data_IF_484971517552
#
_entry.id   IF_484971517552
#
_cell.length_a   1.000
_cell.length_b   1.000
_cell.length_c   1.000
_cell.angle_alpha   90.00
_cell.angle_beta   90.00
_cell.angle_gamma   90.00
#
_symmetry.space_group_name_H-M   'P 1'
#
loop_
_entity.id
_entity.type
_entity.pdbx_description
1 polymer ?
#
# COMPACT_ATOMS: atom_id res chain seq x y z
N UNK A 1 -4.18 10.62 -17.37
CA UNK A 1 -5.16 10.81 -18.04
C UNK A 1 -6.94 10.97 -17.49
N UNK A 2 -6.82 10.43 -16.29
CA UNK A 2 -8.38 11.19 -15.31
C UNK A 2 -8.31 12.28 -15.04
N UNK A 3 -7.09 12.82 -14.55
CA UNK A 3 -6.93 14.45 -14.19
C UNK A 3 -7.42 15.59 -15.01
N UNK A 4 -7.42 15.38 -16.13
CA UNK A 4 -7.96 16.59 -16.71
C UNK A 4 -9.76 16.67 -17.30
N UNK A 5 -10.39 15.39 -16.71
CA UNK A 5 -11.88 15.88 -17.10
C UNK A 5 -12.45 15.07 -15.75
N UNK A 6 -12.14 16.19 -15.29
CA UNK A 6 -13.01 16.30 -13.97
C UNK A 6 -14.94 16.10 -14.00
N UNK A 7 -15.34 16.61 -15.09
CA UNK A 7 -16.94 16.07 -15.72
C UNK A 7 -17.30 14.68 -15.68
N UNK A 8 -16.33 14.11 -16.15
CA UNK A 8 -16.16 12.80 -16.31
C UNK A 8 -16.54 12.08 -15.04
N UNK A 9 -15.68 12.54 -14.28
CA UNK A 9 -15.61 11.44 -12.77
C UNK A 9 -17.17 11.47 -11.80
N UNK A 10 -18.06 13.32 -12.09
CA UNK A 10 -19.32 13.03 -11.48
C UNK A 10 -20.59 11.96 -11.73
N UNK A 11 -20.30 11.43 -12.80
CA UNK A 11 -21.39 10.39 -13.31
C UNK A 11 -20.81 8.52 -12.71
N UNK A 12 -19.80 8.38 -12.30
CA UNK A 12 -19.98 6.93 -12.28
C UNK A 12 -19.85 6.60 -10.24
N UNK A 13 -20.72 5.54 -9.63
CA UNK A 13 -20.47 5.01 -8.68
C UNK A 13 -19.31 4.32 -8.14
N UNK A 14 -18.97 3.87 -9.36
CA UNK A 14 -17.40 3.05 -8.68
C UNK A 14 -16.64 2.59 -10.10
N UNK A 15 -15.28 2.59 -9.44
CA UNK A 15 -14.26 1.97 -10.47
C UNK A 15 -12.99 0.94 -10.11
N UNK A 16 -13.09 0.32 -11.23
CA UNK A 16 -12.86 -0.85 -11.09
C UNK A 16 -10.77 -1.01 -11.61
N UNK A 17 -9.57 -0.43 -10.85
CA UNK A 17 -8.84 -0.33 -11.04
C UNK A 17 -7.34 -0.77 -11.17
N UNK A 18 -6.67 -1.42 -11.78
CA UNK A 18 -5.48 -2.28 -12.44
C UNK A 18 -4.46 -1.34 -12.21
N UNK A 19 -3.65 -0.96 -11.89
CA UNK A 19 -2.44 0.00 -12.25
C UNK A 19 -1.15 -1.09 -12.53
N UNK A 20 -0.46 -0.60 -13.29
CA UNK A 20 0.63 -1.26 -14.04
C UNK A 20 2.24 -0.98 -13.63
N UNK A 21 2.54 0.31 -12.57
CA UNK A 21 3.45 0.15 -12.05
C UNK A 21 2.82 1.27 -11.20
N UNK A 22 4.00 2.30 -10.35
CA UNK A 22 4.00 2.72 -9.20
C UNK A 22 2.20 2.89 -8.46
N UNK A 23 2.38 1.74 -8.02
CA UNK A 23 1.50 1.64 -7.70
C UNK A 23 1.13 2.20 -5.92
N UNK A 24 2.45 2.37 -5.30
CA UNK A 24 2.22 3.65 -4.36
C UNK A 24 1.52 4.78 -4.30
N UNK A 25 1.90 4.87 -5.55
CA UNK A 25 1.91 6.71 -5.74
C UNK A 25 0.70 7.17 -6.37
N UNK A 26 -0.03 5.80 -6.78
CA UNK A 26 -1.07 5.51 -7.72
C UNK A 26 -2.16 5.45 -6.49
N UNK A 27 -2.42 4.85 -5.77
CA UNK A 27 -2.96 4.67 -4.22
C UNK A 27 -2.99 6.26 -3.62
N UNK A 28 -1.78 6.76 -3.63
CA UNK A 28 -1.79 8.48 -3.11
C UNK A 28 -2.51 9.21 -3.71
N UNK A 29 -2.64 9.35 -5.51
CA UNK A 29 -3.30 9.75 -6.36
C UNK A 29 -4.80 9.66 -6.02
N UNK A 30 -5.64 8.56 -5.74
CA UNK A 30 -6.72 8.13 -5.70
C UNK A 30 -7.05 9.33 -4.22
N UNK A 31 -6.56 9.03 -3.68
CA UNK A 31 -7.01 10.11 -2.32
C UNK A 31 -7.03 11.30 -2.66
N UNK A 32 -5.87 11.83 -3.20
CA UNK A 32 -5.83 13.47 -3.56
C UNK A 32 -7.02 13.40 -4.62
N UNK A 33 -7.48 12.72 -5.35
CA UNK A 33 -8.74 12.87 -6.10
C UNK A 33 -10.16 12.46 -5.55
N UNK A 34 -9.68 12.49 -4.47
CA UNK A 34 -11.43 12.25 -3.34
C UNK A 34 -12.05 11.06 -3.59
N UNK A 35 -11.41 9.91 -3.99
CA UNK A 35 -11.43 8.44 -4.29
C UNK A 35 -11.06 7.73 -3.49
N UNK A 36 -12.08 7.06 -2.54
CA UNK A 36 -11.71 6.14 -1.47
C UNK A 36 -11.76 4.60 -2.11
N UNK A 37 -10.89 4.04 -1.80
CA UNK A 37 -10.34 2.14 -1.89
C UNK A 37 -11.26 1.68 -0.84
N UNK A 38 -12.35 0.54 -1.71
CA UNK A 38 -13.35 0.42 -0.64
C UNK A 38 -13.31 -1.46 -0.34
N UNK A 39 -12.12 -1.97 -1.60
CA UNK A 39 -11.60 -2.91 -1.38
C UNK A 39 -10.68 -3.09 -2.44
N UNK A 40 -9.76 -4.42 -1.93
CA UNK A 40 -8.62 -4.86 -2.90
C UNK A 40 -8.37 -6.38 -2.74
N UNK A 41 -7.94 -6.88 -4.33
CA UNK A 41 -7.55 -8.07 -4.28
C UNK A 41 -5.96 -8.07 -5.35
N UNK A 42 -5.50 -9.08 -5.18
CA UNK A 42 -4.23 -9.63 -5.84
C UNK A 42 -4.18 -10.53 -6.55
N UNK A 43 -4.18 -10.72 -7.73
CA UNK A 43 -4.41 -12.10 -8.92
C UNK A 43 -2.45 -12.09 -8.95
N UNK A 44 -2.04 -13.62 -9.41
CA UNK A 44 -1.19 -13.78 -9.71
C UNK A 44 -1.20 -14.48 -11.27
N UNK A 45 -0.54 -13.97 -12.35
CA UNK A 45 -0.67 -14.59 -13.75
C UNK A 45 0.85 -14.58 -14.04
N UNK A 46 1.08 -15.81 -14.79
CA UNK A 46 2.69 -16.46 -15.15
C UNK A 46 3.73 -15.44 -13.89
N UNK A 47 3.45 -16.13 -12.96
CA UNK A 47 4.71 -15.53 -12.11
C UNK A 47 4.71 -13.97 -11.80
N UNK A 48 3.29 -13.09 -12.08
CA UNK A 48 3.78 -11.72 -12.02
C UNK A 48 2.16 -11.62 -11.32
N UNK A 49 2.50 -10.08 -10.67
CA UNK A 49 1.57 -10.18 -9.41
C UNK A 49 0.65 -8.21 -9.51
N UNK A 50 -0.65 -8.73 -9.56
CA UNK A 50 -1.38 -7.38 -10.53
C UNK A 50 -2.63 -7.14 -9.40
N UNK A 51 -2.11 -5.77 -8.45
CA UNK A 51 -3.16 -5.70 -7.58
C UNK A 51 -4.25 -4.89 -8.17
N UNK A 52 -5.75 -5.32 -7.94
CA UNK A 52 -7.04 -4.82 -8.39
C UNK A 52 -7.65 -4.03 -7.06
N UNK A 53 -8.11 -2.52 -7.17
CA UNK A 53 -8.53 -1.93 -6.74
C UNK A 53 -10.22 -1.37 -7.19
N UNK A 54 -11.08 -1.62 -6.10
CA UNK A 54 -12.11 -0.96 -6.22
C UNK A 54 -12.23 0.62 -4.90
N UNK A 55 -12.73 1.62 -5.97
CA UNK A 55 -12.43 2.95 -5.90
C UNK A 55 -14.12 3.59 -5.78
N UNK A 56 -14.40 4.63 -4.52
CA UNK A 56 -15.48 4.99 -4.73
C UNK A 56 -15.41 6.49 -4.53
N UNK A 57 -15.59 7.57 -5.07
CA UNK A 57 -16.32 9.02 -4.40
C UNK A 57 -16.11 8.80 -3.24
N UNK A 58 -15.46 9.87 -2.55
CA UNK A 58 -15.89 10.15 -1.27
C UNK A 58 -16.93 10.98 -1.22
N UNK A 59 -17.90 10.62 -0.44
CA UNK A 59 -19.16 11.09 0.12
C UNK A 59 -18.88 12.60 0.85
N UNK A 60 -18.68 14.04 0.26
CA UNK A 60 -18.37 15.11 0.52
C UNK A 60 -17.70 15.84 -0.45
N UNK A 61 -16.95 15.00 -1.09
CA UNK A 61 -16.02 15.81 -2.02
C UNK A 61 -16.65 16.55 -3.44
N UNK A 62 -18.14 16.56 -3.30
CA UNK A 62 -19.09 17.42 -3.93
C UNK A 62 -18.60 18.72 -4.25
N UNK A 63 -18.34 19.39 -2.70
CA UNK A 63 -18.55 20.35 -2.19
C UNK A 63 -16.88 20.91 -2.37
N UNK A 64 -16.88 22.03 -2.74
CA UNK A 64 -15.77 22.84 -2.59
C UNK A 64 -14.72 23.27 -1.29
N UNK A 65 -16.37 23.93 -0.66
CA UNK A 65 -15.67 23.99 0.67
C UNK A 65 -14.68 23.26 2.10
N UNK A 66 -15.03 21.83 2.02
CA UNK A 66 -14.51 21.03 3.01
C UNK A 66 -13.02 20.33 2.71
N UNK A 67 -12.54 20.40 1.79
CA UNK A 67 -11.74 19.61 1.15
C UNK A 67 -10.09 20.63 1.75
N UNK A 68 -9.99 22.18 2.02
CA UNK A 68 -8.89 22.53 2.78
C UNK A 68 -8.57 22.06 4.06
N UNK A 69 -9.93 21.41 4.95
CA UNK A 69 -9.54 21.31 6.62
C UNK A 69 -8.94 19.75 7.04
N UNK A 70 -9.28 19.20 5.55
CA UNK A 70 -9.29 17.85 5.19
C UNK A 70 -7.61 17.67 4.79
N UNK A 71 -7.01 18.96 4.32
CA UNK A 71 -5.39 19.02 3.81
C UNK A 71 -4.44 19.60 4.85
N UNK A 72 -5.16 20.17 5.82
CA UNK A 72 -4.63 20.96 7.01
C UNK A 72 -4.26 19.46 8.34
N UNK A 73 -5.18 19.27 8.10
CA UNK A 73 -5.01 17.50 8.97
C UNK A 73 -3.95 16.63 8.95
N UNK A 74 -3.43 16.47 7.41
CA UNK A 74 -2.42 15.55 7.47
C UNK A 74 -3.09 13.90 7.10
N UNK A 75 -4.23 13.95 7.57
CA UNK A 75 -4.88 12.40 7.69
C UNK A 75 -5.27 11.90 6.44
N UNK A 76 -4.57 10.85 6.02
CA UNK A 76 -5.05 10.07 5.13
C UNK A 76 -6.64 9.70 5.04
N UNK A 77 -6.85 10.40 4.00
CA UNK A 77 -8.70 10.06 3.94
C UNK A 77 -9.29 8.54 3.90
N UNK A 78 -8.44 7.34 4.08
CA UNK A 78 -8.73 6.23 4.06
C UNK A 78 -9.14 6.53 5.46
N UNK A 79 -11.02 5.72 5.74
CA UNK A 79 -11.36 5.52 7.53
C UNK A 79 -10.23 5.31 8.27
N UNK A 80 -10.57 5.60 9.51
CA UNK A 80 -9.19 4.79 10.60
C UNK A 80 -9.63 3.37 10.45
N UNK A 81 -8.57 2.34 10.31
CA UNK A 81 -9.09 1.22 10.91
C UNK A 81 -9.89 1.03 12.17
N UNK A 82 -11.13 1.22 11.93
CA UNK A 82 -12.09 0.97 12.45
C UNK A 82 -11.33 0.43 13.77
N UNK A 83 -11.66 0.37 15.21
CA UNK A 83 -11.34 -0.30 16.15
C UNK A 83 -10.83 -1.40 16.28
N UNK A 84 -10.71 -2.39 15.07
CA UNK A 84 -9.90 -3.60 14.96
C UNK A 84 -8.42 -3.04 14.99
N UNK A 85 -8.22 -2.42 14.36
CA UNK A 85 -6.71 -1.40 14.51
C UNK A 85 -6.12 -1.91 15.88
N UNK A 86 -6.98 -1.96 16.85
CA UNK A 86 -6.59 -2.15 18.43
C UNK A 86 -6.39 -3.38 18.59
N UNK A 87 -6.86 -4.47 17.75
CA UNK A 87 -7.72 -5.94 18.00
C UNK A 87 -6.20 -6.44 17.19
N UNK A 88 -5.47 -5.93 16.26
CA UNK A 88 -4.67 -6.56 15.39
C UNK A 88 -3.34 -6.77 16.17
N UNK A 89 -3.26 -6.62 16.56
CA UNK A 89 -2.09 -6.24 18.08
C UNK A 89 -0.56 -5.73 16.98
N UNK A 90 -0.94 -4.38 16.41
CA UNK A 90 -0.12 -3.68 16.02
C UNK A 90 0.49 -2.30 16.82
N UNK A 91 0.63 -3.02 18.26
CA UNK A 91 0.66 -2.35 19.11
C UNK A 91 2.17 -1.88 19.24
N UNK A 92 2.32 -0.45 19.07
CA UNK A 92 3.87 0.27 18.77
C UNK A 92 4.77 0.32 17.42
N UNK A 93 3.48 0.52 16.26
CA UNK A 93 3.74 0.52 15.25
C UNK A 93 3.26 2.34 15.05
N UNK A 94 4.02 3.22 14.66
CA UNK A 94 3.94 4.58 14.34
C UNK A 94 3.14 4.75 13.59
N UNK A 95 1.71 5.42 13.72
CA UNK A 95 0.80 5.45 12.65
C UNK A 95 1.39 6.15 10.89
N UNK A 96 2.28 6.38 10.83
CA UNK A 96 2.75 7.19 9.69
C UNK A 96 3.31 5.68 9.03
N UNK A 97 3.94 4.94 9.73
CA UNK A 97 4.38 3.79 9.10
C UNK A 97 3.84 2.70 8.67
N UNK A 98 2.65 2.62 9.40
CA UNK A 98 1.43 1.62 8.47
C UNK A 98 0.57 2.30 7.81
N UNK A 99 0.53 3.69 7.33
CA UNK A 99 0.21 4.17 6.16
C UNK A 99 0.83 4.04 5.17
N UNK A 100 2.41 4.25 4.89
CA UNK A 100 3.51 3.68 3.85
C UNK A 100 3.34 2.31 3.49
N UNK A 101 2.99 1.30 4.32
CA UNK A 101 2.71 -0.21 4.06
C UNK A 101 1.51 -0.20 3.44
N UNK A 102 0.17 0.31 3.94
CA UNK A 102 -0.54 0.08 3.62
C UNK A 102 -0.88 1.24 1.33
N UNK A 103 -0.03 1.91 1.92
CA UNK A 103 -0.01 2.56 0.51
C UNK A 103 0.92 1.98 -0.45
N UNK A 104 2.05 1.38 -0.03
CA UNK A 104 2.62 -0.02 -0.60
C UNK A 104 2.29 -1.29 -1.22
N UNK A 105 1.25 -1.69 0.05
CA UNK A 105 0.94 -3.30 -0.35
C UNK A 105 -0.39 -3.72 -0.43
N UNK A 106 -1.23 -2.38 -0.12
CA UNK A 106 -2.03 -2.34 0.29
C UNK A 106 -3.06 -2.80 1.40
N UNK A 107 -3.95 -1.70 2.12
CA UNK A 107 -4.39 -1.74 3.20
C UNK A 107 -5.67 -3.25 3.26
N UNK A 108 -6.45 -3.39 2.49
CA UNK A 108 -7.78 -4.67 2.84
C UNK A 108 -6.80 -5.64 2.60
N UNK A 109 -6.09 -5.91 1.50
CA UNK A 109 -4.66 -6.81 1.49
C UNK A 109 -4.52 -7.44 2.81
N UNK A 110 -3.59 -6.11 3.24
CA UNK A 110 -2.78 -6.76 4.58
C UNK A 110 -3.78 -7.30 5.63
N UNK A 111 -4.99 -6.60 5.49
CA UNK A 111 -5.72 -6.74 7.04
C UNK A 111 -6.20 -8.23 6.91
N UNK A 112 -6.66 -8.47 5.57
CA UNK A 112 -7.61 -9.64 5.66
C UNK A 112 -6.75 -11.07 5.18
N UNK A 113 -4.95 -10.99 5.09
CA UNK A 113 -4.12 -11.96 4.99
C UNK A 113 -4.41 -12.29 4.10
N UNK A 114 -4.55 -11.58 2.61
CA UNK A 114 -5.12 -12.44 1.19
C UNK A 114 -3.70 -13.08 1.21
N UNK A 115 -3.91 -14.79 0.51
CA UNK A 115 -2.63 -15.36 0.09
C UNK A 115 -2.01 -15.17 -0.88
N UNK A 116 -2.12 -14.35 -2.03
CA UNK A 116 -1.34 -14.04 -2.93
C UNK A 116 -0.51 -12.90 -2.90
N UNK A 117 -1.31 -11.70 -1.89
CA UNK A 117 -0.24 -10.96 -1.46
C UNK A 117 0.97 -11.73 -0.50
N UNK A 118 0.66 -12.80 0.29
CA UNK A 118 1.66 -13.47 1.09
C UNK A 118 2.42 -14.48 -0.27
N UNK A 119 2.48 -14.88 -1.00
CA UNK A 119 3.19 -14.92 -1.67
C UNK A 119 4.32 -14.13 -2.42
N UNK A 120 3.28 -12.83 -2.98
CA UNK A 120 3.96 -11.84 -3.61
C UNK A 120 5.34 -11.61 -2.52
N UNK A 121 5.07 -11.07 -1.03
CA UNK A 121 5.83 -10.88 0.29
C UNK A 121 6.79 -11.81 0.35
N UNK A 122 6.41 -12.92 0.03
CA UNK A 122 7.75 -14.06 0.67
C UNK A 122 8.64 -13.99 -1.33
N UNK A 123 8.54 -13.55 -2.09
CA UNK A 123 8.83 -13.72 -3.60
C UNK A 123 9.95 -12.77 -3.36
N UNK A 124 9.34 -11.25 -2.62
CA UNK A 124 10.13 -9.88 -2.47
C UNK A 124 10.99 -10.30 -1.82
N UNK A 125 10.53 -10.62 -0.48
CA UNK A 125 11.73 -11.07 0.91
C UNK A 125 12.98 -11.85 0.18
N UNK A 126 12.54 -12.81 -0.39
CA UNK A 126 13.99 -13.39 -1.41
C UNK A 126 14.83 -12.79 -2.17
N UNK A 127 14.02 -11.69 -2.90
CA UNK A 127 14.65 -11.12 -4.32
C UNK A 127 15.74 -10.21 -3.18
N UNK A 128 15.01 -9.39 -2.42
CA UNK A 128 15.58 -8.30 -1.01
C UNK A 128 16.99 -8.87 -0.43
N UNK A 129 16.64 -9.90 0.03
CA UNK A 129 17.96 -10.87 0.66
C UNK A 129 19.12 -11.31 -0.34
N UNK A 130 18.83 -11.64 -1.47
CA UNK A 130 19.98 -11.50 -2.63
C UNK A 130 20.66 -10.76 -3.23
N UNK A 131 19.87 -9.80 -3.08
CA UNK A 131 20.67 -8.23 -3.73
C UNK A 131 21.57 -8.07 -2.05
N UNK A 132 20.82 -7.79 -0.81
CA UNK A 132 22.35 -7.94 -0.09
C UNK A 132 22.88 -8.43 -0.09
N UNK A 133 23.13 -9.63 0.49
CA UNK A 133 23.85 -11.07 -0.08
C UNK A 133 25.26 -10.38 -1.63
N UNK A 134 24.49 -10.33 -2.56
CA UNK A 134 25.31 -10.00 -3.69
C UNK A 134 26.10 -8.46 -3.15
N UNK A 135 25.58 -7.55 -2.93
CA UNK A 135 26.41 -6.27 -2.27
C UNK A 135 27.15 -6.35 -1.17
N UNK A 136 27.11 -7.24 -0.30
CA UNK A 136 27.92 -7.36 0.99
C UNK A 136 29.47 -8.51 0.70
N UNK A 137 28.72 -9.42 -0.56
CA UNK A 137 30.09 -10.37 -1.34
C UNK A 137 31.16 -9.36 -2.19
N UNK A 138 30.31 -8.04 -2.57
CA UNK A 138 31.50 -7.10 -3.69
C UNK A 138 31.90 -6.69 -2.61
N UNK A 139 31.54 -6.31 -1.37
CA UNK A 139 32.19 -5.11 -0.55
C UNK A 139 31.56 -3.92 -0.48
N UNK A 140 31.37 -3.34 0.82
CA UNK A 140 30.91 -1.79 1.13
C UNK A 140 31.76 -0.55 1.05
N UNK A 141 32.80 -0.90 0.08
CA UNK A 141 34.10 -0.25 -0.04
C UNK A 141 33.73 1.50 -1.36
N UNK A 142 32.69 1.26 -1.44
CA UNK A 142 32.02 2.50 -2.17
C UNK A 142 31.18 2.76 -1.24
N UNK A 143 30.35 4.77 -1.70
CA UNK A 143 29.30 5.57 -1.04
C UNK A 143 28.33 4.92 -2.04
N UNK A 144 28.29 4.68 -3.21
CA UNK A 144 27.03 4.23 -3.88
C UNK A 144 26.49 2.46 -3.76
N UNK A 145 27.64 1.62 -3.48
CA UNK A 145 27.12 0.40 -2.41
C UNK A 145 26.55 0.39 -1.24
N UNK A 146 27.12 1.50 -0.56
CA UNK A 146 26.66 1.44 0.87
C UNK A 146 25.57 2.28 0.71
N UNK A 147 25.27 3.27 -0.10
CA UNK A 147 23.29 3.63 -0.18
C UNK A 147 22.58 2.62 -0.73
N UNK A 148 23.36 1.91 -1.77
CA UNK A 148 21.89 1.05 -2.19
C UNK A 148 21.59 0.01 -1.29
N UNK A 149 22.59 -0.41 -0.23
CA UNK A 149 22.69 -1.83 0.35
C UNK A 149 21.93 -1.45 1.92
N UNK A 150 21.51 0.27 2.24
CA UNK A 150 21.00 0.42 3.29
C UNK A 150 19.05 0.83 2.57
N UNK A 151 19.58 0.90 1.39
CA UNK A 151 17.79 1.36 0.28
C UNK A 151 17.31 -0.06 0.55
N UNK A 152 18.07 -1.19 0.37
CA UNK A 152 17.42 -2.39 -0.07
C UNK A 152 17.03 -3.04 1.36
N UNK A 153 18.09 -2.91 1.88
CA UNK A 153 17.56 -3.17 4.14
C UNK A 153 16.34 -2.55 4.43
N UNK A 154 16.54 -1.00 4.46
CA UNK A 154 15.08 -0.89 4.18
C UNK A 154 14.00 -1.52 3.84
N UNK A 155 13.78 -1.64 2.48
CA UNK A 155 12.75 -2.18 1.74
C UNK A 155 12.53 -3.57 2.11
N UNK A 156 13.26 -4.55 2.41
CA UNK A 156 13.59 -5.39 3.32
C UNK A 156 12.50 -5.22 4.62
N UNK A 157 13.08 -4.50 5.36
CA UNK A 157 12.57 -4.19 6.55
C UNK A 157 10.96 -4.31 6.64
N UNK A 158 10.46 -3.07 5.53
CA UNK A 158 9.05 -3.29 5.09
C UNK A 158 8.39 -4.20 4.74
N UNK A 159 9.47 -5.41 4.06
CA UNK A 159 8.47 -6.61 3.30
C UNK A 159 8.22 -7.21 4.53
N UNK A 160 8.97 -7.16 5.47
CA UNK A 160 8.88 -8.36 6.26
C UNK A 160 7.71 -7.30 7.53
N UNK A 161 7.70 -6.30 7.90
CA UNK A 161 6.87 -5.85 8.69
C UNK A 161 5.51 -6.00 7.66
N UNK A 162 5.23 -5.84 6.41
CA UNK A 162 3.93 -6.37 5.92
C UNK A 162 3.57 -7.81 5.63
N UNK A 163 4.81 -8.64 5.84
CA UNK A 163 4.56 -10.28 6.01
C UNK A 163 3.90 -10.23 7.07
N UNK A 164 4.04 -9.59 8.74
CA UNK A 164 4.01 -10.24 9.53
C UNK A 164 2.43 -9.49 10.14
N UNK A 165 2.17 -8.40 9.42
CA UNK A 165 0.56 -7.66 9.51
C UNK A 165 -0.34 -8.81 8.71
N UNK A 166 -0.14 -8.78 7.36
CA UNK A 166 -0.92 -10.11 6.40
C UNK A 166 -0.90 -11.54 7.40
N UNK A 167 -0.18 -12.35 7.96
CA UNK A 167 -0.13 -13.57 8.79
C UNK A 167 -1.00 -13.00 9.67
N UNK A 168 -1.23 -12.25 10.89
CA UNK A 168 -2.09 -12.13 11.79
C UNK A 168 -3.57 -11.81 11.18
N UNK A 169 -3.41 -11.28 9.88
CA UNK A 169 -4.61 -11.31 9.24
C UNK A 169 -5.64 -12.45 8.99
N UNK A 170 -4.54 -13.29 8.24
CA UNK A 170 -4.74 -14.39 8.37
C UNK A 170 -5.28 -15.64 8.88
N UNK A 171 -4.92 -15.28 10.18
CA UNK A 171 -5.00 -16.03 11.72
C UNK A 171 -6.61 -15.53 12.02
N UNK A 172 -7.22 -14.54 11.78
CA UNK A 172 -8.75 -13.86 12.63
C UNK A 172 -9.76 -14.54 11.45
N UNK A 173 -9.48 -15.10 10.62
CA UNK A 173 -10.64 -15.68 9.56
C UNK A 173 -11.11 -17.05 9.51
N UNK A 174 -10.87 -17.93 11.01
CA UNK A 174 -10.94 -18.98 11.35
C UNK A 174 -12.58 -19.19 12.40
#
# INVERSE_FOLDING_TARGET
ILGDEKTKTDSFTELILQPQSEIRQFRTWLREQGLRITDEKMVEEDGKFYPMMRAVPEAGCLGVEDAEESRRSGEPGWQKPAADAERSGIQGMERVELCKLYDRYGGFLLQRGDSTLLAFLQKEERVYTEILDRLQGQGLDCDKRRMRYAEVETLLAECRRAKAIALRGAGCGS
#
